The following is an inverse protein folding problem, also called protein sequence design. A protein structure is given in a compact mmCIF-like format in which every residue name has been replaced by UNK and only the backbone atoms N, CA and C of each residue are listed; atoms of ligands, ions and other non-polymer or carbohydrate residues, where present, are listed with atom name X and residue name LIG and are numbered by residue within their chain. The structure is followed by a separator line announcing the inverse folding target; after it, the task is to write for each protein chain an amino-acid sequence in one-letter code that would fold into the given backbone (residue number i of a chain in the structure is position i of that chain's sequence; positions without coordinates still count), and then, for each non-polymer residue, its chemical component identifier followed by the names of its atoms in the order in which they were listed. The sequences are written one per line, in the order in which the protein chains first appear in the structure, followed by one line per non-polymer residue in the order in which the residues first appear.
data_IF_144655282395
#
_entry.id   IF_144655282395
#
_cell.length_a   1.000
_cell.length_b   1.000
_cell.length_c   1.000
_cell.angle_alpha   90.00
_cell.angle_beta   90.00
_cell.angle_gamma   90.00
#
_symmetry.space_group_name_H-M   'P 1'
#
loop_
_entity.id
_entity.type
_entity.pdbx_description
1 polymer ?
#
# COMPACT_ATOMS: atom_id res chain seq x y z
N UNK A 1 -79.52 34.14 -19.46
CA UNK A 1 -80.18 33.42 -18.38
C UNK A 1 -79.30 32.03 -18.41
N UNK A 2 -78.97 31.73 -17.15
CA UNK A 2 -78.13 30.43 -16.38
C UNK A 2 -76.80 30.20 -16.80
N UNK A 3 -76.08 30.64 -15.79
CA UNK A 3 -74.36 30.38 -15.12
C UNK A 3 -74.37 28.72 -15.16
N UNK A 4 -73.54 28.16 -15.57
CA UNK A 4 -72.92 27.35 -15.18
C UNK A 4 -71.60 27.14 -14.27
N UNK A 5 -71.33 27.03 -13.21
CA UNK A 5 -70.32 27.81 -12.45
C UNK A 5 -69.42 26.32 -12.31
N UNK A 6 -68.23 26.51 -13.02
CA UNK A 6 -66.75 25.44 -12.76
C UNK A 6 -66.18 24.98 -11.65
N UNK A 7 -66.31 24.15 -11.24
CA UNK A 7 -66.00 24.12 -9.73
C UNK A 7 -63.99 23.52 -10.47
N UNK A 8 -63.54 23.97 -9.91
CA UNK A 8 -61.96 23.49 -10.20
C UNK A 8 -61.67 22.58 -8.79
N UNK A 9 -61.16 21.23 -8.56
CA UNK A 9 -60.70 20.29 -7.63
C UNK A 9 -59.53 20.72 -8.08
N UNK A 10 -58.92 21.45 -6.55
CA UNK A 10 -57.16 21.43 -6.84
C UNK A 10 -57.19 19.58 -5.88
N UNK A 11 -56.08 18.92 -6.96
CA UNK A 11 -55.82 18.18 -6.29
C UNK A 11 -54.28 18.49 -5.61
N UNK A 12 -53.97 18.40 -4.63
CA UNK A 12 -52.85 18.70 -3.60
C UNK A 12 -51.78 17.20 -3.62
N UNK A 13 -51.25 17.06 -4.20
CA UNK A 13 -50.14 15.96 -4.73
C UNK A 13 -49.07 16.45 -3.44
N UNK A 14 -49.24 15.66 -2.29
CA UNK A 14 -48.27 15.54 -1.08
C UNK A 14 -46.94 14.82 -1.47
N UNK A 15 -46.29 15.26 -1.96
CA UNK A 15 -44.99 14.50 -2.25
C UNK A 15 -43.95 14.22 -0.73
N UNK A 16 -44.97 13.28 -0.59
CA UNK A 16 -43.91 12.73 0.89
C UNK A 16 -42.56 12.34 0.24
N UNK A 17 -41.90 12.77 1.03
CA UNK A 17 -40.29 12.83 0.94
C UNK A 17 -40.27 11.50 1.79
N UNK A 18 -39.94 10.63 1.00
CA UNK A 18 -39.63 8.89 2.05
C UNK A 18 -38.00 9.28 2.54
N UNK A 19 -37.76 9.46 3.20
CA UNK A 19 -36.59 9.69 3.84
C UNK A 19 -35.97 8.52 4.16
N UNK A 20 -35.47 7.58 3.41
CA UNK A 20 -35.11 6.32 3.68
C UNK A 20 -33.89 6.40 4.44
N UNK A 21 -34.91 6.10 6.35
CA UNK A 21 -33.49 5.78 7.36
C UNK A 21 -32.85 4.61 6.90
N UNK A 22 -31.39 5.31 6.90
CA UNK A 22 -30.28 4.27 7.14
C UNK A 22 -30.63 3.54 8.30
N UNK A 23 -30.64 2.33 8.13
CA UNK A 23 -30.43 1.55 9.59
C UNK A 23 -29.39 1.77 10.41
N UNK A 24 -29.62 2.05 11.52
CA UNK A 24 -28.67 2.37 12.60
C UNK A 24 -27.75 1.30 12.88
N UNK A 25 -26.28 1.34 12.11
CA UNK A 25 -25.57 0.23 11.97
C UNK A 25 -25.10 0.22 10.77
N UNK A 26 -25.33 0.57 9.65
CA UNK A 26 -24.52 0.21 8.59
C UNK A 26 -23.89 1.88 8.58
N UNK A 27 -22.38 1.13 8.53
CA UNK A 27 -21.38 2.21 8.52
C UNK A 27 -21.16 3.28 6.61
N UNK A 28 -21.07 4.14 6.30
CA UNK A 28 -20.63 5.02 5.22
C UNK A 28 -19.61 3.97 4.49
N UNK A 29 -20.06 3.32 3.58
CA UNK A 29 -19.36 2.77 2.54
C UNK A 29 -17.99 3.47 1.96
N UNK A 30 -16.85 2.58 2.30
CA UNK A 30 -15.20 3.42 1.82
C UNK A 30 -15.00 2.38 1.29
N UNK A 31 -13.97 2.24 -0.22
CA UNK A 31 -13.31 1.69 -0.70
C UNK A 31 -11.97 2.25 -0.21
N UNK A 32 -11.22 0.73 0.23
CA UNK A 32 -9.93 0.70 0.50
C UNK A 32 -9.06 -0.54 -0.58
N UNK A 33 -8.00 0.60 -1.96
CA UNK A 33 -7.28 -0.46 -2.57
C UNK A 33 -6.00 -0.64 -2.14
N UNK A 34 -6.26 -2.37 -2.00
CA UNK A 34 -4.52 -3.06 -1.39
C UNK A 34 -4.41 -3.85 -2.45
N UNK A 35 -2.96 -4.21 -2.26
CA UNK A 35 -2.62 -5.61 -3.07
C UNK A 35 -2.09 -6.29 -2.43
N UNK A 36 -1.71 -7.90 -2.72
CA UNK A 36 -1.82 -9.06 -2.21
C UNK A 36 -0.06 -8.83 -1.20
N UNK A 37 -0.20 -8.48 -0.13
CA UNK A 37 0.92 -7.78 0.84
C UNK A 37 0.51 -8.29 2.38
N UNK A 38 1.90 -9.27 2.43
CA UNK A 38 1.91 -9.70 4.33
C UNK A 38 1.62 -8.45 5.48
N UNK A 39 2.34 -7.33 5.02
CA UNK A 39 2.39 -6.18 6.01
C UNK A 39 1.18 -5.63 6.17
N UNK A 40 -0.28 -6.03 5.26
CA UNK A 40 -1.57 -5.29 4.99
C UNK A 40 -2.35 -6.56 6.16
N UNK A 41 -1.47 -7.14 7.44
CA UNK A 41 -2.09 -7.90 8.24
C UNK A 41 -3.22 -7.30 9.17
N UNK A 42 -2.55 -5.76 9.86
CA UNK A 42 -3.81 -5.04 10.18
C UNK A 42 -4.72 -4.39 9.74
N UNK A 43 -4.93 -4.56 8.32
CA UNK A 43 -5.88 -4.26 7.31
C UNK A 43 -6.95 -5.10 7.47
N UNK A 44 -6.31 -6.57 7.10
CA UNK A 44 -7.10 -7.60 7.39
C UNK A 44 -7.92 -8.04 8.13
N UNK A 45 -7.37 -7.87 9.42
CA UNK A 45 -7.59 -8.12 10.53
C UNK A 45 -8.75 -7.19 11.15
N UNK A 46 -8.62 -5.72 10.74
CA UNK A 46 -9.45 -5.01 11.26
C UNK A 46 -10.98 -5.11 10.05
N UNK A 47 -10.80 -5.32 8.79
CA UNK A 47 -11.91 -5.58 8.10
C UNK A 47 -12.76 -6.93 8.78
N UNK A 48 -11.89 -7.96 8.87
CA UNK A 48 -12.15 -9.43 8.97
C UNK A 48 -13.25 -9.47 10.91
N UNK A 49 -12.91 -8.73 11.29
CA UNK A 49 -13.94 -8.10 12.87
C UNK A 49 -14.45 -7.15 12.84
N UNK A 50 -14.69 -6.41 11.74
CA UNK A 50 -15.45 -4.78 11.77
C UNK A 50 -15.18 -4.07 12.69
N UNK A 51 -13.76 -3.77 12.74
CA UNK A 51 -12.85 -2.55 13.89
C UNK A 51 -14.10 -1.30 13.31
N UNK A 52 -13.58 -1.39 11.76
CA UNK A 52 -14.19 0.15 11.00
C UNK A 52 -15.40 0.77 11.19
N UNK A 53 -16.17 -0.44 11.46
CA UNK A 53 -17.49 -0.17 11.77
C UNK A 53 -17.59 0.44 13.21
N UNK A 54 -17.16 -0.16 13.90
CA UNK A 54 -17.04 0.46 15.31
C UNK A 54 -17.08 2.65 15.50
N UNK A 55 -15.91 2.85 14.14
CA UNK A 55 -15.75 4.52 13.71
C UNK A 55 -16.64 4.89 12.71
N UNK A 56 -17.62 4.33 12.47
CA UNK A 56 -18.76 4.56 11.40
C UNK A 56 -18.67 4.25 10.00
N UNK A 57 -17.53 4.02 9.46
CA UNK A 57 -17.19 3.60 7.98
C UNK A 57 -17.62 1.82 7.91
N UNK A 58 -17.84 1.86 7.08
CA UNK A 58 -17.66 0.24 6.10
C UNK A 58 -16.54 0.17 4.80
N UNK A 59 -15.67 -0.71 5.51
CA UNK A 59 -14.65 -0.75 4.40
C UNK A 59 -15.03 -2.28 3.93
N UNK A 60 -14.43 -1.70 1.87
CA UNK A 60 -14.29 -2.89 1.17
C UNK A 60 -13.23 -2.70 0.86
N UNK A 61 -12.69 -3.85 0.74
CA UNK A 61 -11.34 -3.81 0.39
C UNK A 61 -11.26 -4.24 -1.14
N UNK A 62 -10.92 -3.73 -2.38
CA UNK A 62 -10.63 -3.81 -3.50
C UNK A 62 -8.99 -4.30 -4.04
N UNK A 63 -8.56 -5.86 -4.36
CA UNK A 63 -7.63 -5.96 -4.61
C UNK A 63 -7.14 -5.75 -5.75
N UNK A 64 -5.67 -5.61 -6.29
CA UNK A 64 -5.14 -5.07 -7.56
C UNK A 64 -4.41 -5.91 -7.61
N UNK A 65 -4.05 -6.52 -8.42
CA UNK A 65 -2.97 -7.13 -8.89
C UNK A 65 -1.85 -6.40 -10.09
N UNK A 66 -2.06 -5.21 -10.66
CA UNK A 66 -1.20 -4.42 -10.87
C UNK A 66 -1.34 -3.32 -9.81
N UNK A 67 -0.26 -3.43 -8.85
CA UNK A 67 -0.04 -2.30 -7.90
C UNK A 67 0.32 -0.61 -8.81
N UNK A 68 0.56 -0.69 -9.73
CA UNK A 68 1.06 0.64 -10.56
C UNK A 68 0.27 1.79 -11.16
N UNK A 69 -1.60 0.77 -11.27
CA UNK A 69 -2.54 1.20 -11.16
C UNK A 69 -3.37 1.77 -10.22
N UNK A 70 -2.86 1.44 -8.64
CA UNK A 70 -3.63 2.37 -7.66
C UNK A 70 -3.49 3.95 -7.45
N UNK A 71 -2.44 4.47 -7.87
CA UNK A 71 -2.45 6.28 -7.47
C UNK A 71 -3.27 6.48 -8.59
N UNK A 72 -3.47 5.56 -9.92
CA UNK A 72 -4.39 6.78 -10.67
C UNK A 72 -5.62 6.18 -10.22
N UNK A 73 -6.05 5.18 -9.78
CA UNK A 73 -7.47 4.84 -9.34
C UNK A 73 -8.05 5.46 -8.03
N UNK A 74 -7.26 6.14 -6.90
CA UNK A 74 -7.37 6.94 -5.45
C UNK A 74 -7.40 8.43 -6.43
N UNK A 75 -6.70 8.73 -7.05
CA UNK A 75 -6.36 10.34 -8.21
C UNK A 75 -7.79 10.22 -8.72
N UNK A 76 -8.14 9.30 -9.72
CA UNK A 76 -9.45 9.38 -10.32
C UNK A 76 -11.05 9.38 -9.35
N UNK A 77 -10.62 8.87 -8.60
CA UNK A 77 -11.90 8.57 -7.05
C UNK A 77 -12.56 7.24 -7.67
N UNK A 78 -11.83 6.24 -8.46
CA UNK A 78 -12.81 4.76 -8.37
C UNK A 78 -12.22 4.72 -7.37
N UNK A 79 -11.48 4.99 -6.32
CA UNK A 79 -11.87 4.21 -5.01
C UNK A 79 -11.24 5.23 -4.10
N UNK A 80 -11.50 4.86 -2.94
CA UNK A 80 -11.98 6.62 -1.80
C UNK A 80 -10.31 6.44 -0.98
N UNK A 81 -9.70 5.52 -1.24
CA UNK A 81 -8.52 5.51 -0.30
C UNK A 81 -7.60 4.03 -0.59
N UNK A 82 -6.10 4.42 -0.52
CA UNK A 82 -5.02 3.47 -1.35
C UNK A 82 -4.22 3.07 0.01
N UNK A 83 -3.12 1.33 -0.24
CA UNK A 83 -2.56 1.71 0.44
C UNK A 83 -1.12 1.65 -0.86
N UNK A 84 -0.27 2.45 -0.78
CA UNK A 84 1.15 2.83 -1.86
C UNK A 84 1.90 2.36 -0.85
N UNK A 85 3.38 2.59 -1.39
CA UNK A 85 4.79 2.59 -1.05
C UNK A 85 5.12 3.99 -1.31
N UNK A 86 5.78 4.35 -0.61
CA UNK A 86 6.38 6.30 -0.14
C UNK A 86 6.80 6.70 -1.97
N UNK A 87 7.59 5.92 -3.02
CA UNK A 87 8.24 5.96 -3.48
C UNK A 87 7.06 6.16 -4.83
N UNK A 88 5.47 5.30 -4.63
CA UNK A 88 4.63 5.78 -5.44
C UNK A 88 4.07 7.52 -4.98
N UNK A 89 3.97 7.48 -3.67
CA UNK A 89 3.68 9.06 -3.79
C UNK A 89 4.24 9.79 -3.64
N UNK A 90 5.46 9.67 -3.82
CA UNK A 90 6.58 10.64 -4.66
C UNK A 90 6.33 10.85 -5.75
N UNK A 91 6.68 9.61 -6.82
CA UNK A 91 6.32 9.64 -7.89
C UNK A 91 4.89 10.26 -8.67
N UNK A 92 3.92 10.40 -8.12
CA UNK A 92 2.36 10.29 -8.33
C UNK A 92 2.31 12.25 -7.98
N UNK A 93 2.91 12.76 -6.96
CA UNK A 93 3.02 14.15 -6.70
C UNK A 93 4.23 14.21 -7.81
N UNK A 94 5.40 14.34 -8.07
CA UNK A 94 5.83 14.49 -9.82
C UNK A 94 5.53 14.82 -10.46
N UNK A 95 3.94 14.16 -10.74
CA UNK A 95 3.12 14.10 -12.07
C UNK A 95 1.73 15.28 -11.48
N UNK A 96 2.29 16.01 -10.29
CA UNK A 96 1.04 17.01 -10.10
C UNK A 96 0.21 16.95 -9.41
N UNK A 97 -0.15 15.37 -9.51
CA UNK A 97 -1.26 14.70 -8.31
C UNK A 97 -1.10 15.47 -7.14
N UNK A 98 -2.40 14.94 -6.15
CA UNK A 98 -2.06 15.57 -4.59
C UNK A 98 -2.37 14.52 -3.68
N UNK A 99 -2.07 13.83 -3.84
CA UNK A 99 -1.72 12.67 -2.76
C UNK A 99 -0.99 12.51 -1.82
N UNK A 100 -1.71 12.10 -0.08
CA UNK A 100 -1.26 12.63 0.77
C UNK A 100 -0.86 10.99 1.64
N UNK A 101 0.18 10.85 2.12
CA UNK A 101 0.30 10.18 3.16
C UNK A 101 -0.37 10.77 4.31
N UNK A 102 -1.07 9.88 5.25
CA UNK A 102 -1.76 9.85 6.24
C UNK A 102 -1.47 9.09 7.99
N UNK A 103 -0.73 8.06 7.16
CA UNK A 103 -0.20 7.10 8.43
C UNK A 103 0.56 6.25 7.66
N UNK A 104 2.11 5.85 8.03
CA UNK A 104 2.90 4.83 7.92
C UNK A 104 1.89 3.28 8.21
N UNK A 105 1.79 2.50 7.58
CA UNK A 105 1.08 0.69 7.61
C UNK A 105 2.49 0.27 7.95
N UNK A 106 3.56 0.33 7.36
CA UNK A 106 4.64 -1.16 7.46
C UNK A 106 6.00 -0.46 7.15
N UNK A 107 6.96 -1.04 7.38
CA UNK A 107 8.55 -0.81 6.63
C UNK A 107 8.86 -2.53 6.44
N UNK A 108 9.03 -2.62 5.34
CA UNK A 108 9.79 -3.87 4.49
C UNK A 108 11.20 -4.43 5.09
N UNK A 109 11.48 -5.43 5.57
CA UNK A 109 12.43 -5.52 6.55
C UNK A 109 12.91 -6.71 6.17
N UNK A 110 12.76 -7.04 4.98
CA UNK A 110 13.08 -8.25 4.10
C UNK A 110 12.26 -8.73 3.46
N UNK A 111 10.80 -8.24 3.18
CA UNK A 111 9.77 -8.80 2.13
C UNK A 111 9.81 -8.46 1.29
N UNK A 112 10.58 -7.59 0.55
CA UNK A 112 10.91 -7.19 -0.38
C UNK A 112 12.46 -7.79 -1.48
N UNK A 113 12.59 -8.32 -1.86
CA UNK A 113 14.13 -9.04 -2.90
C UNK A 113 14.22 -8.77 -4.21
N UNK A 114 15.21 -8.96 -4.38
CA UNK A 114 16.06 -9.08 -5.75
C UNK A 114 16.50 -10.86 -5.33
N UNK A 115 15.94 -11.78 -6.62
CA UNK A 115 16.18 -12.55 -6.56
C UNK A 115 17.05 -13.71 -7.52
N UNK A 116 17.92 -14.17 -7.32
CA UNK A 116 18.58 -14.67 -8.11
C UNK A 116 19.44 -16.05 -8.92
N UNK A 117 19.40 -16.58 -9.46
CA UNK A 117 20.03 -18.10 -9.58
C UNK A 117 21.39 -18.23 -9.39
N UNK A 118 21.88 -19.14 -9.38
CA UNK A 118 23.23 -19.72 -8.66
C UNK A 118 24.13 -18.97 -8.86
N UNK A 119 24.66 -18.48 -9.94
CA UNK A 119 25.48 -18.49 -10.63
C UNK A 119 25.51 -16.82 -10.28
N UNK A 120 24.67 -16.02 -9.86
CA UNK A 120 24.67 -14.35 -9.84
C UNK A 120 24.66 -14.38 -8.44
N UNK A 121 25.77 -13.57 -7.92
CA UNK A 121 26.20 -13.11 -6.35
C UNK A 121 26.46 -12.21 -6.00
N UNK A 122 26.29 -11.18 -7.26
CA UNK A 122 26.50 -9.49 -6.87
C UNK A 122 25.44 -9.12 -7.36
N UNK A 123 25.08 -7.73 -7.15
CA UNK A 123 24.56 -6.89 -7.93
C UNK A 123 25.43 -6.32 -9.36
N UNK A 124 26.57 -6.76 -9.43
CA UNK A 124 27.18 -6.38 -10.81
C UNK A 124 27.55 -7.73 -12.07
N UNK A 125 26.69 -8.38 -11.33
CA UNK A 125 26.78 -9.62 -12.15
C UNK A 125 25.48 -9.27 -13.14
N UNK A 126 24.25 -8.48 -12.78
CA UNK A 126 23.17 -8.46 -13.14
C UNK A 126 23.13 -7.85 -14.46
N UNK A 127 24.58 -6.90 -15.11
CA UNK A 127 24.61 -6.51 -16.34
C UNK A 127 24.81 -7.44 -17.05
N UNK A 128 23.69 -6.77 -18.08
CA UNK A 128 22.94 -8.04 -19.45
C UNK A 128 22.11 -8.86 -18.91
N UNK A 129 22.11 -9.48 -17.80
CA UNK A 129 20.97 -10.14 -17.69
C UNK A 129 19.30 -9.70 -17.67
N UNK A 130 18.66 -10.41 -18.16
CA UNK A 130 17.37 -10.11 -18.09
C UNK A 130 16.88 -10.55 -16.74
N UNK A 131 15.75 -9.47 -16.48
CA UNK A 131 15.52 -8.96 -14.77
C UNK A 131 13.90 -9.34 -14.97
N UNK A 132 13.39 -10.06 -13.99
CA UNK A 132 11.67 -10.28 -14.55
C UNK A 132 11.25 -8.75 -13.40
N UNK A 133 10.54 -7.82 -13.42
CA UNK A 133 9.78 -7.23 -12.33
C UNK A 133 8.63 -6.51 -12.96
N UNK A 134 8.02 -5.86 -11.71
CA UNK A 134 6.96 -4.91 -12.05
C UNK A 134 7.66 -3.36 -12.15
N UNK A 135 7.27 -2.92 -13.68
CA UNK A 135 7.77 -1.29 -13.37
C UNK A 135 6.42 -0.31 -12.70
N UNK A 136 7.31 0.94 -12.51
CA UNK A 136 6.46 1.88 -11.34
C UNK A 136 6.09 1.01 -10.24
N UNK A 137 6.64 0.76 -9.69
CA UNK A 137 6.24 -0.57 -7.88
C UNK A 137 7.05 -0.46 -6.91
N UNK A 138 6.80 -0.97 -6.17
CA UNK A 138 7.88 -0.95 -5.02
C UNK A 138 9.37 -1.90 -5.83
N UNK A 139 8.98 -2.83 -6.63
CA UNK A 139 9.87 -3.67 -7.10
C UNK A 139 11.37 -3.02 -8.03
N UNK A 140 10.43 -2.00 -8.68
CA UNK A 140 11.12 -1.54 -9.84
C UNK A 140 12.31 -0.47 -8.57
N UNK A 141 11.45 0.23 -7.66
CA UNK A 141 12.12 1.28 -6.58
C UNK A 141 13.27 0.80 -5.98
N UNK A 142 13.32 -0.98 -6.15
CA UNK A 142 14.00 -1.70 -5.12
C UNK A 142 15.50 -1.82 -6.12
N UNK A 143 15.05 -2.62 -7.25
CA UNK A 143 15.81 -2.64 -8.27
C UNK A 143 16.73 -1.65 -8.30
N UNK A 144 16.23 -0.61 -8.97
CA UNK A 144 17.11 0.80 -9.10
C UNK A 144 17.86 1.47 -7.72
N UNK A 145 17.29 1.17 -6.51
CA UNK A 145 18.27 1.40 -5.25
C UNK A 145 19.80 0.53 -5.39
N UNK A 146 19.70 -0.50 -6.07
CA UNK A 146 20.18 -1.69 -5.67
C UNK A 146 21.27 -1.79 -6.83
N UNK A 147 20.89 -1.20 -8.09
CA UNK A 147 21.53 -1.14 -9.21
C UNK A 147 22.48 0.15 -9.20
N UNK A 148 22.07 1.00 -8.44
CA UNK A 148 22.64 2.42 -7.99
C UNK A 148 24.08 2.03 -7.53
N UNK A 149 23.68 1.58 -6.07
CA UNK A 149 24.30 0.74 -5.08
C UNK A 149 25.91 0.15 -6.04
N UNK A 150 25.32 -0.56 -6.86
CA UNK A 150 26.29 -1.81 -7.69
C UNK A 150 27.10 -0.96 -8.75
N UNK A 151 26.77 0.66 -8.83
CA UNK A 151 27.16 1.51 -9.96
C UNK A 151 26.60 0.76 -11.46
N UNK A 152 25.29 0.67 -11.40
CA UNK A 152 24.52 0.25 -12.79
C UNK A 152 23.48 1.06 -12.72
N UNK A 153 22.68 1.07 -14.17
CA UNK A 153 21.26 1.43 -14.10
C UNK A 153 20.63 0.89 -15.01
N UNK A 154 19.36 0.77 -15.02
CA UNK A 154 18.01 -0.14 -15.84
C UNK A 154 18.65 -0.57 -17.27
N UNK A 155 19.67 0.90 -17.78
CA UNK A 155 19.97 0.29 -19.23
C UNK A 155 20.96 -0.60 -19.50
N UNK A 156 21.65 -1.11 -18.14
CA UNK A 156 22.49 -2.06 -17.98
C UNK A 156 22.32 -3.12 -17.99
N UNK A 157 20.89 -3.76 -18.01
CA UNK A 157 19.83 -5.04 -17.67
C UNK A 157 19.09 -5.01 -19.04
N UNK A 158 18.10 -6.13 -18.90
CA UNK A 158 17.05 -6.51 -19.74
C UNK A 158 16.07 -6.47 -19.05
N UNK A 159 14.79 -5.49 -19.03
CA UNK A 159 13.86 -5.25 -17.98
C UNK A 159 13.09 -6.31 -18.89
N UNK A 160 12.25 -7.00 -17.96
CA UNK A 160 10.50 -7.75 -18.32
C UNK A 160 9.90 -7.22 -17.56
N UNK A 161 8.83 -6.84 -17.76
CA UNK A 161 7.79 -6.17 -17.20
C UNK A 161 6.94 -6.89 -16.80
N UNK A 162 6.34 -6.88 -15.73
CA UNK A 162 5.15 -8.10 -15.46
C UNK A 162 4.68 -8.00 -13.94
N UNK A 163 3.63 -9.03 -13.96
CA UNK A 163 3.04 -8.61 -11.94
C UNK A 163 4.20 -9.24 -11.30
N UNK A 164 3.73 -9.26 -9.94
CA UNK A 164 4.20 -9.59 -8.91
C UNK A 164 4.17 -10.93 -9.37
N UNK A 165 3.29 -11.77 -9.38
CA UNK A 165 3.12 -13.01 -9.27
C UNK A 165 3.23 -13.56 -11.18
N UNK A 166 3.13 -12.88 -11.86
CA UNK A 166 4.25 -13.26 -13.29
C UNK A 166 5.57 -13.39 -13.19
N UNK A 167 6.03 -13.01 -12.43
CA UNK A 167 7.68 -13.05 -11.66
C UNK A 167 7.79 -14.15 -11.19
N UNK A 168 7.56 -14.99 -10.13
CA UNK A 168 7.16 -16.70 -9.96
C UNK A 168 7.45 -17.14 -11.24
N UNK A 169 6.20 -17.45 -12.61
CA UNK A 169 6.18 -18.25 -13.54
C UNK A 169 7.38 -17.68 -14.57
N UNK A 170 7.78 -16.63 -14.68
CA UNK A 170 9.18 -16.33 -15.51
C UNK A 170 10.53 -17.15 -14.85
N UNK A 171 10.80 -16.94 -13.49
CA UNK A 171 11.72 -17.14 -12.76
C UNK A 171 11.96 -18.88 -13.35
N UNK A 172 10.77 -19.52 -12.48
CA UNK A 172 10.75 -20.87 -12.90
C UNK A 172 10.79 -21.76 -13.54
N UNK A 173 10.24 -20.82 -14.77
CA UNK A 173 9.98 -21.02 -16.86
C UNK A 173 11.77 -20.71 -17.04
N UNK A 174 12.64 -20.60 -16.20
CA UNK A 174 13.97 -19.98 -16.93
C UNK A 174 13.98 -18.93 -17.80
N UNK A 175 12.76 -18.26 -17.73
CA UNK A 175 12.90 -16.94 -18.93
C UNK A 175 13.61 -16.20 -18.68
N UNK A 176 14.36 -15.77 -17.12
CA UNK A 176 14.69 -15.30 -16.78
C UNK A 176 14.99 -15.72 -15.29
N UNK A 177 16.40 -15.26 -15.26
CA UNK A 177 17.37 -15.65 -14.03
C UNK A 177 17.15 -15.13 -12.78
N UNK A 178 16.82 -13.66 -12.99
CA UNK A 178 16.81 -12.97 -11.60
C UNK A 178 15.17 -12.16 -11.87
N UNK A 179 14.70 -11.87 -10.65
CA UNK A 179 13.39 -11.53 -10.90
C UNK A 179 13.67 -10.38 -9.19
N UNK A 180 12.60 -9.33 -9.10
CA UNK A 180 12.10 -8.62 -8.29
C UNK A 180 11.03 -9.11 -7.78
N UNK A 181 10.46 -9.14 -6.42
CA UNK A 181 8.68 -9.37 -6.10
C UNK A 181 8.91 -9.36 -4.50
N UNK A 182 8.19 -9.43 -4.13
CA UNK A 182 7.30 -9.28 -2.53
C UNK A 182 6.67 -10.46 -1.89
N UNK A 183 6.60 -10.48 -0.93
CA UNK A 183 5.94 -12.03 -0.27
C UNK A 183 4.62 -11.53 -0.34
N UNK A 184 3.99 -12.75 -0.68
CA UNK A 184 4.28 -14.26 -0.43
C UNK A 184 5.39 -14.57 -1.78
N UNK A 185 5.45 -13.76 -2.80
CA UNK A 185 5.89 -14.37 -4.51
C UNK A 185 7.65 -14.67 -4.08
N UNK A 186 8.40 -14.25 -3.05
CA UNK A 186 9.56 -14.65 -2.74
C UNK A 186 9.56 -15.84 -2.22
N UNK A 187 9.04 -15.81 -1.10
CA UNK A 187 9.26 -17.16 -0.63
C UNK A 187 8.87 -18.41 -1.30
N UNK A 188 8.05 -18.23 -2.53
CA UNK A 188 7.51 -19.17 -3.02
C UNK A 188 8.65 -19.56 -4.53
N UNK A 189 9.57 -18.42 -4.95
CA UNK A 189 10.47 -18.25 -5.77
C UNK A 189 11.95 -19.28 -4.94
N UNK A 190 11.80 -18.46 -4.04
CA UNK A 190 12.59 -19.14 -2.83
C UNK A 190 12.49 -20.84 -2.22
N UNK A 191 11.31 -21.06 -2.58
CA UNK A 191 11.02 -22.68 -2.15
C UNK A 191 10.72 -23.33 -3.23
N UNK A 192 11.00 -22.82 -4.48
CA UNK A 192 10.45 -23.72 -5.43
C UNK A 192 12.00 -24.44 -5.93
N UNK A 193 11.72 -25.48 -6.68
CA UNK A 193 12.88 -26.58 -6.94
C UNK A 193 13.53 -26.99 -5.78
N UNK A 194 12.91 -26.70 -4.50
CA UNK A 194 13.24 -27.44 -3.50
C UNK A 194 14.76 -26.70 -2.63
N UNK A 195 14.40 -25.29 -3.16
CA UNK A 195 15.20 -24.50 -2.60
C UNK A 195 16.86 -23.59 -3.20
N UNK A 196 17.25 -25.02 -4.19
CA UNK A 196 18.34 -25.10 -4.51
C UNK A 196 19.13 -24.01 -5.85
N UNK A 197 17.51 -23.44 -6.66
CA UNK A 197 17.40 -22.64 -7.72
C UNK A 197 17.86 -21.39 -7.69
N UNK A 198 17.23 -21.22 -6.68
CA UNK A 198 17.23 -19.37 -6.02
C UNK A 198 17.48 -18.61 -5.04
N UNK A 199 17.89 -17.75 -4.61
CA UNK A 199 18.35 -17.37 -3.35
C UNK A 199 18.18 -15.51 -3.82
N UNK A 200 17.93 -15.10 -2.31
CA UNK A 200 17.98 -13.72 -2.06
C UNK A 200 19.17 -13.36 -2.75
N UNK A 201 19.34 -12.09 -3.45
CA UNK A 201 20.54 -11.43 -3.57
C UNK A 201 20.65 -10.42 -2.71
N UNK A 202 19.58 -9.46 -2.38
CA UNK A 202 19.37 -8.31 -2.05
C UNK A 202 18.07 -7.91 -1.34
N UNK A 203 17.56 -7.71 -0.10
CA UNK A 203 16.64 -7.29 -0.04
C UNK A 203 16.39 -6.33 0.77
N UNK A 204 15.29 -5.70 0.94
CA UNK A 204 14.61 -4.49 1.90
C UNK A 204 15.10 -4.16 3.41
N UNK A 205 15.63 -5.23 3.83
CA UNK A 205 16.43 -5.72 5.07
C UNK A 205 17.47 -4.45 5.07
N UNK A 206 18.05 -4.35 4.20
CA UNK A 206 19.58 -3.42 3.70
C UNK A 206 19.06 -2.04 3.37
N UNK A 207 18.09 -1.30 3.07
CA UNK A 207 17.24 -0.48 3.54
C UNK A 207 15.81 -0.05 4.34
N UNK A 208 16.01 -0.14 5.35
CA UNK A 208 14.98 -0.38 6.12
C UNK A 208 14.45 1.01 6.05
N UNK A 209 13.06 1.80 5.86
CA UNK A 209 12.49 2.60 5.79
C UNK A 209 12.77 3.57 4.55
N UNK A 210 13.63 2.85 3.41
CA UNK A 210 13.37 2.85 2.14
C UNK A 210 12.07 2.42 1.25
N UNK A 211 11.65 1.11 1.68
CA UNK A 211 9.89 0.65 1.42
C UNK A 211 9.08 0.77 2.42
N UNK A 212 8.49 1.87 2.53
CA UNK A 212 7.23 2.27 3.23
C UNK A 212 6.26 2.09 2.99
N UNK A 213 5.27 0.97 3.10
CA UNK A 213 3.71 1.04 3.15
C UNK A 213 2.77 2.26 3.74
N UNK A 214 2.11 3.13 2.57
CA UNK A 214 1.84 4.07 3.57
C UNK A 214 0.32 3.96 3.30
N UNK A 215 -0.76 4.50 3.87
CA UNK A 215 -2.42 4.39 3.60
C UNK A 215 -2.41 5.88 3.26
N UNK A 216 -2.78 6.37 1.79
CA UNK A 216 -3.00 7.21 0.88
C UNK A 216 -4.33 7.54 0.81
N UNK A 217 -4.66 8.76 0.69
CA UNK A 217 -5.77 9.43 0.24
C UNK A 217 -5.57 11.05 -0.42
N UNK A 218 -6.72 11.19 -1.60
CA UNK A 218 -6.70 12.38 -2.64
C UNK A 218 -6.85 13.36 -1.58
N UNK A 219 -5.69 14.35 -1.73
CA UNK A 219 -6.11 15.81 -0.53
C UNK A 219 -7.58 16.05 -0.67
N UNK A 220 -8.10 16.36 -1.65
CA UNK A 220 -9.42 16.88 -1.73
C UNK A 220 -10.61 15.59 -1.08
N UNK A 221 -10.17 14.61 -0.78
CA UNK A 221 -10.61 13.59 0.38
C UNK A 221 -10.78 13.68 1.71
N UNK A 222 -9.51 13.97 2.07
CA UNK A 222 -9.43 14.82 3.10
C UNK A 222 -10.05 15.79 3.88
N UNK A 223 -9.68 16.67 2.97
CA UNK A 223 -10.78 18.21 3.18
C UNK A 223 -12.10 17.76 3.20
N UNK A 224 -12.84 16.78 2.48
CA UNK A 224 -14.59 16.55 2.54
C UNK A 224 -15.02 15.57 3.84
N UNK A 225 -13.99 14.19 3.69
CA UNK A 225 -14.27 13.68 4.56
C UNK A 225 -13.21 12.96 5.50
N UNK A 226 -12.49 14.79 6.69
CA UNK A 226 -11.47 13.77 7.55
C UNK A 226 -12.14 12.93 8.55
N UNK A 227 -13.56 12.62 8.48
CA UNK A 227 -14.12 11.36 9.93
C UNK A 227 -13.62 10.22 9.13
N UNK A 228 -13.38 9.67 7.93
CA UNK A 228 -13.03 8.43 7.06
C UNK A 228 -11.42 8.44 7.21
N UNK A 229 -10.74 9.45 6.93
CA UNK A 229 -9.14 9.06 7.73
C UNK A 229 -9.03 8.53 9.16
N UNK A 230 -9.75 9.38 10.04
CA UNK A 230 -9.26 9.13 11.84
C UNK A 230 -9.79 7.74 11.23
N UNK A 231 -11.13 7.26 11.14
CA UNK A 231 -11.59 5.86 10.93
C UNK A 231 -10.72 4.77 10.67
N UNK A 232 -10.53 5.08 9.38
CA UNK A 232 -9.37 4.23 9.30
C UNK A 232 -8.20 3.69 9.74
N UNK A 233 -7.47 5.34 10.34
CA UNK A 233 -6.34 4.96 11.23
C UNK A 233 -6.83 4.28 12.36
N UNK A 234 -7.97 4.37 12.69
CA UNK A 234 -8.39 4.10 14.44
C UNK A 234 -8.49 2.39 13.86
N UNK A 235 -9.45 2.07 12.95
CA UNK A 235 -9.56 0.63 13.03
C UNK A 235 -8.45 -0.11 12.63
N UNK A 236 -7.54 0.39 11.67
CA UNK A 236 -5.63 -0.35 11.28
C UNK A 236 -5.48 -0.52 12.88
N UNK A 237 -5.23 0.05 13.42
CA UNK A 237 -4.85 0.63 14.84
C UNK A 237 -5.29 -0.73 15.85
N UNK A 238 -6.77 -0.72 15.94
CA UNK A 238 -7.54 -2.17 16.51
C UNK A 238 -7.02 -3.27 15.63
N UNK A 239 -6.69 -3.42 14.60
CA UNK A 239 -6.09 -4.40 13.72
C UNK A 239 -4.89 -4.87 14.24
N UNK A 240 -4.06 -4.20 14.57
CA UNK A 240 -2.83 -4.39 15.10
C UNK A 240 -2.38 -4.81 15.99
N UNK A 241 -3.49 -4.08 17.10
CA UNK A 241 -3.86 -4.26 18.31
C UNK A 241 -4.52 -6.00 18.55
N UNK A 242 -5.05 -6.27 17.82
CA UNK A 242 -5.78 -7.78 17.72
C UNK A 242 -4.85 -8.69 17.44
N UNK A 243 -3.69 -8.21 16.32
CA UNK A 243 -2.97 -9.00 15.34
C UNK A 243 -1.82 -9.46 17.04
N UNK A 244 -1.79 -8.66 17.73
CA UNK A 244 -0.85 -8.72 18.82
C UNK A 244 -1.17 -9.34 20.34
N UNK A 245 -2.20 -9.40 20.46
CA UNK A 245 -3.13 -10.09 21.40
C UNK A 245 -3.52 -11.29 21.08
N UNK A 246 -3.70 -11.77 19.63
CA UNK A 246 -4.77 -12.84 19.15
C UNK A 246 -3.37 -13.39 17.95
N UNK A 247 -1.73 -13.77 18.34
CA UNK A 247 -1.60 -13.76 16.70
C UNK A 247 -1.67 -15.32 16.00
N UNK A 248 -2.64 -16.14 16.78
CA UNK A 248 -2.67 -17.69 16.43
C UNK A 248 -4.04 -17.23 15.22
N UNK A 249 -5.58 -16.66 15.41
CA UNK A 249 -6.22 -15.91 15.30
C UNK A 249 -6.17 -15.19 13.97
N UNK A 250 -5.51 -14.10 14.22
CA UNK A 250 -4.70 -13.20 12.88
C UNK A 250 -4.30 -14.26 12.14
N UNK A 251 -2.95 -14.83 12.34
CA UNK A 251 -2.63 -15.60 11.08
C UNK A 251 -3.52 -16.31 10.59
N UNK A 252 -4.75 -16.65 11.27
CA UNK A 252 -5.79 -18.03 10.14
C UNK A 252 -6.31 -16.80 9.48
N UNK A 253 -6.61 -15.30 10.02
CA UNK A 253 -7.15 -14.28 9.10
C UNK A 253 -6.48 -14.22 7.99
N UNK A 254 -5.30 -13.86 8.04
CA UNK A 254 -4.62 -13.31 7.25
C UNK A 254 -3.70 -14.51 6.04
N UNK A 255 -3.72 -15.81 6.33
CA UNK A 255 -3.82 -16.44 6.06
C UNK A 255 -4.88 -17.18 4.58
N UNK A 256 -6.01 -17.01 5.15
CA UNK A 256 -7.64 -17.20 4.28
C UNK A 256 -7.20 -16.01 3.56
N UNK A 257 -7.29 -14.96 3.96
CA UNK A 257 -6.87 -13.46 2.94
C UNK A 257 -5.74 -13.66 1.93
N UNK A 258 -4.94 -14.21 2.26
CA UNK A 258 -3.49 -14.71 0.87
C UNK A 258 -3.11 -15.36 0.31
N UNK A 259 -4.53 -16.47 0.87
CA UNK A 259 -4.65 -17.93 0.35
C UNK A 259 -3.01 -19.18 0.67
N UNK A 260 -2.14 -18.43 1.95
CA UNK A 260 -1.45 -19.08 2.30
C UNK A 260 -1.73 -20.18 3.57
N UNK A 261 -0.71 -20.67 3.87
CA UNK A 261 -0.48 -21.31 5.55
C UNK A 261 -0.48 -20.36 6.19
N UNK A 262 -0.60 -20.99 7.63
CA UNK A 262 -0.31 -20.31 8.85
C UNK A 262 0.94 -20.24 9.30
N UNK A 263 1.49 -21.12 8.84
CA UNK A 263 3.07 -21.45 9.13
C UNK A 263 4.15 -19.98 8.34
N UNK A 264 3.41 -19.91 7.03
CA UNK A 264 3.80 -19.34 5.89
C UNK A 264 3.88 -17.99 6.41
N UNK A 265 2.83 -17.30 6.97
CA UNK A 265 2.01 -15.70 7.42
C UNK A 265 3.26 -16.00 8.84
N UNK A 266 3.14 -17.03 9.45
CA UNK A 266 4.11 -17.11 10.48
C UNK A 266 6.15 -16.43 10.35
N UNK A 267 6.24 -16.87 9.35
CA UNK A 267 7.55 -17.19 8.63
C UNK A 267 7.87 -15.67 7.90
N UNK A 268 6.37 -15.24 7.49
CA UNK A 268 6.56 -13.89 6.29
C UNK A 268 6.66 -12.32 6.98
N UNK A 269 5.76 -12.91 8.08
CA UNK A 269 5.20 -11.59 8.63
C UNK A 269 6.54 -11.27 9.85
N UNK A 270 8.16 -11.74 9.60
CA UNK A 270 9.46 -12.05 10.12
C UNK A 270 10.17 -10.73 9.23
N UNK A 271 9.51 -10.53 8.34
CA UNK A 271 9.80 -9.87 7.64
C UNK A 271 9.65 -8.20 7.00
N UNK A 272 8.44 -8.09 8.02
CA UNK A 272 7.92 -6.65 7.36
C UNK A 272 7.57 -5.97 9.39
N UNK A 273 7.52 -5.15 9.77
CA UNK A 273 7.25 -4.66 10.70
C UNK A 273 6.23 -3.26 10.70
N UNK A 274 4.99 -3.49 11.29
CA UNK A 274 4.01 -2.80 11.47
C UNK A 274 4.61 -2.13 13.15
N UNK A 275 4.45 -0.59 12.74
CA UNK A 275 4.99 0.51 13.76
C UNK A 275 3.77 0.38 14.73
N UNK A 276 3.85 0.59 16.24
CA UNK A 276 3.15 0.76 17.07
C UNK A 276 2.54 2.76 17.24
N UNK A 277 1.39 2.71 17.70
CA UNK A 277 0.68 3.83 17.73
C UNK A 277 1.88 4.72 18.29
N UNK A 278 2.31 4.63 18.93
CA UNK A 278 3.65 5.67 19.67
C UNK A 278 4.39 6.15 18.60
N UNK A 279 5.44 5.09 17.43
CA UNK A 279 5.60 5.37 16.91
C UNK A 279 5.26 5.97 15.34
N UNK A 280 4.20 5.81 15.13
CA UNK A 280 3.77 6.12 14.26
C UNK A 280 3.88 7.91 13.83
N UNK A 281 4.50 8.53 14.33
CA UNK A 281 4.66 10.12 14.55
C UNK A 281 5.84 10.07 13.86
N UNK A 282 6.82 8.96 13.92
CA UNK A 282 8.67 9.48 13.51
C UNK A 282 8.86 9.78 12.00
N UNK A 283 7.78 8.86 11.34
CA UNK A 283 7.97 9.18 10.10
C UNK A 283 7.64 10.72 9.30
N UNK A 284 6.92 11.28 10.09
CA UNK A 284 6.54 12.92 10.12
C UNK A 284 7.55 13.73 10.28
N UNK A 285 8.29 14.00 11.75
CA UNK A 285 9.76 14.26 12.13
C UNK A 285 10.78 14.50 11.03
N UNK A 286 10.99 16.24 11.10
CA UNK A 286 11.53 16.79 10.25
C UNK A 286 13.02 16.33 10.73
N UNK A 287 13.78 15.13 10.01
CA UNK A 287 15.03 14.80 10.39
C UNK A 287 15.88 14.42 8.81
N UNK A 288 16.95 13.74 9.19
CA UNK A 288 18.20 13.37 7.93
C UNK A 288 18.37 11.91 8.07
N UNK A 289 17.83 11.26 8.84
CA UNK A 289 17.84 10.08 8.85
C UNK A 289 16.67 8.97 9.12
N UNK A 290 16.45 8.04 8.50
CA UNK A 290 15.26 7.25 8.34
C UNK A 290 14.97 6.73 9.52
N UNK A 291 13.41 6.18 9.80
CA UNK A 291 12.76 6.30 8.49
C UNK A 291 12.11 7.64 8.34
N UNK A 292 12.48 8.76 8.62
CA UNK A 292 11.61 10.40 8.57
C UNK A 292 11.38 10.62 6.92
N UNK A 293 10.50 11.05 6.37
CA UNK A 293 9.39 10.99 5.37
C UNK A 293 10.79 12.00 4.55
N UNK A 294 11.70 13.11 5.60
CA UNK A 294 12.01 14.28 4.95
C UNK A 294 13.55 13.49 3.93
N UNK A 295 14.14 12.61 4.89
CA UNK A 295 15.24 11.77 4.80
C UNK A 295 14.89 10.82 3.24
N UNK A 296 13.82 9.80 3.54
CA UNK A 296 13.27 8.81 2.72
C UNK A 296 13.10 9.20 1.27
N UNK A 297 11.63 10.42 1.53
CA UNK A 297 11.63 11.11 0.67
C UNK A 297 12.57 12.07 -0.46
N UNK A 298 13.59 12.10 0.15
CA UNK A 298 14.82 12.76 -0.67
C UNK A 298 15.77 11.60 -1.47
N UNK A 299 16.11 10.72 -0.78
CA UNK A 299 16.58 9.66 -1.08
C UNK A 299 16.02 8.96 -2.56
N UNK A 300 14.81 8.65 -2.35
CA UNK A 300 13.69 8.15 -3.13
C UNK A 300 13.29 9.08 -4.47
N UNK A 301 13.05 10.59 -3.93
CA UNK A 301 13.36 11.41 -5.51
C UNK A 301 14.18 11.00 -6.31
N UNK A 302 15.48 11.24 -5.64
CA UNK A 302 16.52 11.37 -6.07
C UNK A 302 17.34 9.69 -7.13
N UNK A 303 16.59 8.92 -6.67
CA UNK A 303 16.85 7.72 -7.30
C UNK A 303 15.72 7.36 -8.39
N UNK A 304 14.41 8.24 -8.09
CA UNK A 304 13.45 8.01 -9.13
C UNK A 304 13.33 8.99 -10.44
N UNK A 305 14.25 10.30 -10.36
CA UNK A 305 14.89 11.08 -10.89
C UNK A 305 15.89 10.36 -11.98
N UNK A 306 16.66 9.45 -11.34
CA UNK A 306 18.20 9.15 -11.74
C UNK A 306 17.41 7.55 -12.60
N UNK A 307 16.65 7.17 -12.61
CA UNK A 307 15.99 5.93 -13.23
C UNK A 307 15.81 6.71 -14.62
N UNK A 308 15.07 8.27 -14.42
CA UNK A 308 14.11 8.67 -15.23
C UNK A 308 12.21 8.77 -15.27
N UNK A 309 12.21 8.21 -14.11
CA UNK A 309 10.72 8.10 -13.50
C UNK A 309 10.03 9.55 -13.21
N UNK A 310 10.68 10.35 -12.89
CA UNK A 310 10.39 11.89 -12.41
C UNK A 310 11.17 12.70 -13.17
N UNK A 311 11.14 14.07 -13.70
CA UNK A 311 11.42 15.06 -14.18
C UNK A 311 11.94 15.70 -12.94
N UNK A 312 10.76 16.33 -12.16
CA UNK A 312 10.93 17.31 -10.95
C UNK A 312 10.50 16.34 -9.85
N UNK A 313 11.41 16.76 -8.36
CA UNK A 313 10.93 16.13 -7.57
C UNK A 313 9.56 16.87 -6.94
N UNK A 314 8.54 16.38 -5.88
CA UNK A 314 7.66 17.49 -5.34
C UNK A 314 7.95 18.12 -3.86
N UNK A 315 8.03 18.78 -3.34
CA UNK A 315 7.73 19.49 -2.19
C UNK A 315 7.51 18.07 -1.31
N UNK A 316 8.41 17.68 -0.43
CA UNK A 316 8.28 16.47 0.57
C UNK A 316 6.78 16.75 1.46
N UNK A 317 7.21 18.11 1.87
CA UNK A 317 6.19 18.36 3.03
C UNK A 317 4.88 18.63 2.58
N UNK A 318 4.74 18.70 0.96
CA UNK A 318 3.58 18.55 -0.04
C UNK A 318 2.76 17.13 0.43
N UNK A 319 3.97 16.03 0.46
CA UNK A 319 3.08 14.36 0.32
C UNK A 319 2.82 13.66 1.67
N UNK A 320 2.41 14.41 2.48
CA UNK A 320 1.91 13.59 3.92
C UNK A 320 1.10 14.86 4.22
N UNK A 321 0.21 13.95 5.24
CA UNK A 321 -0.74 15.00 6.55
C UNK A 321 -0.52 13.83 7.56
N UNK A 322 0.45 15.00 8.69
CA UNK A 322 0.61 13.87 9.92
C UNK A 322 -0.23 14.22 10.85
N UNK A 323 -1.49 15.05 10.49
CA UNK A 323 -2.40 15.68 11.80
C UNK A 323 -2.79 14.73 12.50
N UNK A 324 -3.96 14.30 11.69
CA UNK A 324 -4.51 12.90 11.68
C UNK A 324 -3.90 11.85 13.01
N UNK A 325 -2.86 11.52 12.38
CA UNK A 325 -1.56 10.41 13.37
C UNK A 325 -1.42 11.38 14.77
N UNK A 326 -1.04 13.07 15.26
CA UNK A 326 -0.70 13.37 15.87
C UNK A 326 -1.86 13.27 16.91
N UNK A 327 -3.14 14.04 16.44
CA UNK A 327 -4.70 13.71 17.10
C UNK A 327 -4.62 12.63 17.64
N UNK A 328 -4.51 11.16 16.94
CA UNK A 328 -4.85 10.31 17.58
C UNK A 328 -3.67 9.95 18.59
N UNK A 329 -2.58 10.20 18.50
CA UNK A 329 -1.49 9.79 20.06
C UNK A 329 -1.46 11.02 20.66
N UNK A 330 -2.22 12.48 20.90
CA UNK A 330 -2.73 12.95 21.44
C UNK A 330 -3.99 12.57 22.84
N UNK A 331 -5.01 11.84 21.98
CA UNK A 331 -6.18 10.83 22.74
C UNK A 331 -5.78 9.36 22.64
N UNK A 332 -5.19 8.64 23.63
CA UNK A 332 -4.67 7.77 22.92
C UNK A 332 -5.92 6.74 23.65
N UNK A 333 -7.35 7.31 24.40
CA UNK A 333 -7.93 6.83 24.71
C UNK A 333 -9.45 6.66 24.63
N UNK A 334 -9.51 7.42 22.91
CA UNK A 334 -11.05 7.82 22.50
C UNK A 334 -11.63 6.56 21.13
#
# INVERSE_FOLDING_TARGET
MKQVAKRLLGVLVLASLLSTARPAGAGTPVTLGVVTWIGYGPIYCAAANGYYKKYGIDVRLVNFSDNSLMPGAVQSGEIDATTLTYDQVIAANARGWKLKVVMPLDYSVGGDAILAGAPIQSIKDLKGRKVAFMSASPSDFLLGYALAKGGLSERDIQPVNTTPEGVVGIMAGGSADVGVSYEPNVSVIVKSSGGKRFHVLLSSREARGMITDVLVFKDSVIARNPQWVAALIRGTMDGLAFMKANPAQAAAIIAKTLEISTAEVQEQLANVENPALADLGDVFKKATVLPSFYASGKIIADILKREGQIDVPPPIEGTFDASFVHALQASPGG
#
